data_IF_978571860377
#
_entry.id   IF_978571860377
#
_cell.length_a   1.000
_cell.length_b   1.000
_cell.length_c   1.000
_cell.angle_alpha   90.00
_cell.angle_beta   90.00
_cell.angle_gamma   90.00
#
_symmetry.space_group_name_H-M   'P 1'
#
loop_
_entity.id
_entity.type
_entity.pdbx_description
1 polymer ?
#
# COMPACT_ATOMS: atom_id res chain seq x y z
N UNK A 1 -6.06 17.95 1.96
CA UNK A 1 -5.19 16.91 1.97
C UNK A 1 -5.27 15.81 2.68
N UNK A 2 -5.19 14.50 2.32
CA UNK A 2 -5.39 12.97 3.45
C UNK A 2 -4.22 13.28 4.28
N UNK A 3 -4.79 13.09 5.77
CA UNK A 3 -3.50 13.25 6.91
C UNK A 3 -2.92 11.91 7.80
N UNK A 4 -3.85 11.02 7.26
CA UNK A 4 -3.35 9.37 8.08
C UNK A 4 -4.17 8.75 6.75
N UNK A 5 -4.21 7.16 6.88
CA UNK A 5 -4.24 6.24 6.23
C UNK A 5 -5.40 5.30 7.56
N UNK A 6 -5.42 5.29 8.69
CA UNK A 6 -6.15 5.26 9.36
C UNK A 6 -6.91 6.35 10.51
N UNK A 7 -7.90 6.49 10.90
CA UNK A 7 -8.48 7.45 11.80
C UNK A 7 -7.45 8.03 13.24
N UNK A 8 -6.50 6.92 13.48
CA UNK A 8 -5.36 7.34 14.37
C UNK A 8 -3.81 7.89 13.86
N UNK A 9 -3.78 7.16 12.55
CA UNK A 9 -2.23 6.79 11.91
C UNK A 9 -2.06 8.44 11.90
N UNK A 10 -0.79 8.83 11.26
CA UNK A 10 -0.08 9.82 11.11
C UNK A 10 1.20 9.57 9.94
N UNK A 11 0.72 10.74 9.11
CA UNK A 11 1.31 10.53 7.71
C UNK A 11 3.08 11.20 7.61
N UNK A 12 3.22 12.14 8.66
CA UNK A 12 4.23 13.23 9.13
C UNK A 12 5.52 12.16 9.32
N UNK A 13 6.43 12.37 8.19
CA UNK A 13 7.67 11.55 8.13
C UNK A 13 9.03 12.75 8.86
N UNK A 14 9.46 12.57 10.12
CA UNK A 14 10.23 12.76 10.99
C UNK A 14 12.13 12.96 10.36
N UNK A 15 12.30 12.72 9.46
CA UNK A 15 13.36 12.16 9.19
C UNK A 15 13.40 12.74 7.76
N UNK A 16 14.55 12.87 7.13
CA UNK A 16 15.19 13.05 5.46
C UNK A 16 15.13 12.29 4.32
N UNK A 17 13.72 12.37 3.40
CA UNK A 17 13.35 10.71 2.88
C UNK A 17 14.73 10.70 1.62
N UNK A 18 15.22 11.11 1.50
CA UNK A 18 16.54 11.36 0.25
C UNK A 18 17.60 11.39 1.11
N UNK A 19 18.32 11.58 2.46
CA UNK A 19 19.35 10.56 2.94
C UNK A 19 18.51 9.18 3.32
N UNK A 20 17.67 8.81 3.69
CA UNK A 20 16.78 7.62 4.03
C UNK A 20 16.93 6.59 2.71
N UNK A 21 17.08 7.18 1.30
CA UNK A 21 16.67 6.35 0.57
C UNK A 21 18.01 6.26 0.24
N UNK A 22 18.93 7.54 -0.04
CA UNK A 22 20.34 7.06 -0.50
C UNK A 22 21.03 6.13 0.48
N UNK A 23 21.03 5.65 2.08
CA UNK A 23 21.02 4.74 2.69
C UNK A 23 20.63 3.55 2.20
N UNK A 24 19.50 3.40 1.60
CA UNK A 24 18.71 2.26 1.04
C UNK A 24 19.19 1.92 -0.14
N UNK A 25 20.05 2.49 -0.33
CA UNK A 25 20.43 2.07 -1.83
C UNK A 25 22.07 1.86 -1.43
N UNK A 26 22.89 2.44 -0.88
CA UNK A 26 23.61 1.81 -0.09
C UNK A 26 23.58 0.14 0.62
N UNK A 27 22.49 0.07 1.71
CA UNK A 27 22.06 -1.49 1.65
C UNK A 27 21.81 -2.39 0.43
N UNK A 28 21.26 -1.96 -0.77
CA UNK A 28 20.85 -2.81 -1.45
C UNK A 28 22.12 -3.00 -2.27
N UNK A 29 23.32 -1.84 -2.42
CA UNK A 29 24.68 -2.50 -3.34
C UNK A 29 25.08 -3.92 -2.42
N UNK A 30 25.23 -3.64 -0.96
CA UNK A 30 25.46 -4.61 -0.33
C UNK A 30 25.00 -6.36 -0.63
N UNK A 31 24.03 -6.29 -1.65
CA UNK A 31 22.98 -7.51 -1.26
C UNK A 31 23.60 -8.76 -1.78
N UNK A 32 24.45 -8.84 -2.78
CA UNK A 32 25.45 -10.12 -2.95
C UNK A 32 26.20 -10.73 -1.59
N UNK A 33 26.81 -9.58 -0.81
CA UNK A 33 27.53 -9.74 0.18
C UNK A 33 27.02 -10.83 1.55
N UNK A 34 25.00 -10.40 1.46
CA UNK A 34 24.27 -11.11 2.58
C UNK A 34 23.23 -11.95 1.25
N UNK A 35 23.70 -12.81 0.39
CA UNK A 35 22.46 -13.18 -0.64
C UNK A 35 22.37 -14.72 0.05
N UNK A 36 22.87 -14.98 1.08
CA UNK A 36 22.31 -16.51 2.42
C UNK A 36 21.64 -16.56 3.51
N UNK A 37 21.25 -14.23 3.75
CA UNK A 37 20.46 -13.99 4.73
C UNK A 37 19.44 -14.02 4.73
N UNK A 38 18.58 -14.59 5.29
CA UNK A 38 16.81 -14.57 5.46
C UNK A 38 16.80 -13.05 5.92
N UNK A 39 17.06 -12.61 7.07
CA UNK A 39 16.69 -11.29 7.80
C UNK A 39 17.13 -10.16 6.86
N UNK A 40 18.74 -10.28 6.14
CA UNK A 40 18.74 -9.09 5.33
C UNK A 40 17.81 -8.76 4.06
N UNK A 41 17.40 -10.12 3.66
CA UNK A 41 16.31 -9.96 2.42
C UNK A 41 15.20 -9.45 3.19
N UNK A 42 14.51 -9.37 4.14
CA UNK A 42 13.42 -9.27 4.71
C UNK A 42 13.43 -7.67 4.71
N UNK A 43 14.33 -7.51 5.87
CA UNK A 43 15.05 -5.86 5.86
C UNK A 43 15.12 -5.34 4.87
N UNK A 44 15.84 -5.58 3.65
CA UNK A 44 15.63 -4.64 2.33
C UNK A 44 14.69 -4.84 1.48
N UNK A 45 13.60 -5.71 1.82
CA UNK A 45 12.60 -5.45 1.22
C UNK A 45 11.49 -4.45 2.30
N UNK A 46 11.83 -4.25 3.19
CA UNK A 46 10.95 -3.36 4.70
C UNK A 46 11.45 -1.65 4.34
N UNK A 47 13.05 -1.70 3.71
CA UNK A 47 14.11 -0.39 3.66
C UNK A 47 13.61 -0.14 2.13
N UNK A 48 13.29 -0.83 1.20
CA UNK A 48 12.69 -0.48 0.01
C UNK A 48 11.35 0.08 -0.20
N UNK A 49 10.32 -0.63 0.27
CA UNK A 49 8.60 -0.61 0.80
C UNK A 49 8.75 0.94 0.95
N UNK A 50 9.61 1.36 1.90
CA UNK A 50 8.81 2.37 2.31
C UNK A 50 10.00 3.63 1.73
N UNK A 51 11.03 3.15 0.80
CA UNK A 51 11.36 4.29 -0.11
C UNK A 51 10.04 4.57 -1.17
N UNK A 52 9.27 3.77 -1.79
CA UNK A 52 8.22 3.39 -2.48
C UNK A 52 7.20 4.85 -2.23
N UNK A 53 6.73 4.53 -0.36
CA UNK A 53 6.12 5.11 0.31
C UNK A 53 6.11 5.93 0.51
N UNK A 54 7.23 6.79 0.23
CA UNK A 54 8.11 7.82 0.09
C UNK A 54 7.89 8.87 -1.04
N UNK A 55 8.19 7.96 -2.20
CA UNK A 55 8.24 9.20 -3.30
C UNK A 55 6.19 9.00 -3.96
N UNK A 56 5.66 8.14 -3.34
CA UNK A 56 4.29 8.27 -3.45
C UNK A 56 3.65 9.49 -2.83
N UNK A 57 3.87 9.55 -1.64
CA UNK A 57 3.94 10.71 -0.76
C UNK A 57 4.02 12.22 -2.19
N UNK A 58 5.26 12.45 -2.61
CA UNK A 58 5.67 12.85 -3.55
C UNK A 58 4.52 13.38 -5.02
N UNK A 59 4.51 11.55 -5.64
CA UNK A 59 3.55 11.93 -6.53
C UNK A 59 1.92 12.08 -5.75
N UNK A 60 1.78 12.18 -4.57
CA UNK A 60 0.36 12.34 -4.18
C UNK A 60 0.08 14.23 -4.20
N UNK A 61 1.11 14.90 -3.72
CA UNK A 61 1.29 15.83 -3.66
C UNK A 61 1.46 16.78 -4.76
N UNK A 62 2.32 16.27 -5.61
CA UNK A 62 1.94 16.97 -7.34
C UNK A 62 0.76 17.04 -8.07
N UNK A 63 -0.10 15.37 -7.67
CA UNK A 63 -1.23 15.54 -8.19
C UNK A 63 -2.44 16.66 -7.55
N UNK A 64 -2.34 16.52 -5.83
CA UNK A 64 -3.34 17.82 -5.70
C UNK A 64 -2.68 19.16 -5.86
N UNK A 65 -1.72 19.48 -6.11
CA UNK A 65 -1.55 20.57 -6.76
C UNK A 65 -1.64 20.61 -8.00
N UNK A 66 -1.94 19.78 -8.83
CA UNK A 66 -2.09 19.80 -10.04
C UNK A 66 -3.80 19.97 -10.24
N UNK A 67 -4.61 19.19 -9.12
CA UNK A 67 -5.93 19.37 -9.18
C UNK A 67 -6.26 21.10 -8.61
N UNK A 68 -5.25 21.67 -7.56
CA UNK A 68 -5.91 22.82 -7.40
C UNK A 68 -5.51 23.89 -8.44
N UNK A 69 -4.36 23.65 -9.39
CA UNK A 69 -4.20 24.40 -10.74
C UNK A 69 -5.47 24.24 -12.08
N UNK A 70 -5.69 23.15 -11.87
CA UNK A 70 -6.80 22.48 -12.60
C UNK A 70 -6.05 21.93 -14.38
N UNK A 71 -4.84 21.63 -14.07
CA UNK A 71 -3.62 20.74 -14.88
C UNK A 71 -4.12 20.01 -14.88
N UNK A 72 -4.72 19.39 -15.96
CA UNK A 72 -5.14 17.93 -16.23
C UNK A 72 -4.21 17.28 -16.60
N UNK A 73 -3.40 17.38 -17.91
CA UNK A 73 -1.63 17.29 -17.94
C UNK A 73 -1.13 17.06 -16.96
N UNK A 74 -1.04 17.49 -15.92
CA UNK A 74 -0.11 17.18 -14.91
C UNK A 74 -0.73 16.27 -13.69
N UNK A 75 -2.47 16.39 -13.35
CA UNK A 75 -3.10 15.12 -12.71
C UNK A 75 -2.66 14.07 -13.74
N UNK A 76 -3.10 14.32 -14.85
CA UNK A 76 -2.69 12.28 -15.74
C UNK A 76 -1.17 12.08 -15.20
N UNK A 77 -0.27 12.96 -15.34
CA UNK A 77 1.39 12.38 -15.10
C UNK A 77 1.43 11.87 -13.79
N UNK A 78 0.76 12.22 -12.65
CA UNK A 78 1.18 12.39 -11.28
C UNK A 78 0.03 10.91 -11.33
N UNK A 79 -1.04 11.41 -11.05
CA UNK A 79 -1.67 9.66 -11.45
C UNK A 79 -1.11 8.76 -11.39
N UNK A 80 -0.57 7.97 -13.08
CA UNK A 80 -0.02 7.50 -13.73
C UNK A 80 1.28 6.90 -12.82
N UNK A 81 1.69 7.91 -11.93
CA UNK A 81 3.30 7.72 -11.38
C UNK A 81 2.90 6.76 -10.49
N UNK A 82 1.59 7.72 -9.52
CA UNK A 82 1.19 7.08 -8.00
C UNK A 82 0.76 5.50 -8.47
N UNK A 83 0.04 5.31 -9.34
CA UNK A 83 -0.71 3.90 -9.59
C UNK A 83 0.84 3.03 -9.83
N UNK A 84 1.68 3.51 -10.96
CA UNK A 84 3.05 2.69 -11.06
C UNK A 84 3.62 2.35 -10.08
N UNK A 85 3.73 3.23 -9.22
CA UNK A 85 4.52 3.14 -7.64
C UNK A 85 3.59 1.92 -6.70
N UNK A 86 2.45 1.45 -6.79
CA UNK A 86 1.58 0.29 -6.10
C UNK A 86 2.15 -0.87 -7.12
N UNK A 87 2.56 -0.81 -8.49
CA UNK A 87 2.70 -2.21 -9.13
C UNK A 87 4.27 -2.23 -8.37
N UNK A 88 4.91 -1.32 -8.35
CA UNK A 88 6.42 -1.80 -8.05
C UNK A 88 6.69 -2.25 -7.26
N UNK A 89 5.97 -1.61 -5.87
CA UNK A 89 5.56 -2.13 -4.31
C UNK A 89 5.11 -3.51 -4.22
N UNK A 90 4.00 -3.75 -5.24
CA UNK A 90 3.34 -5.12 -4.90
C UNK A 90 4.60 -6.25 -6.14
N UNK A 91 5.12 -5.50 -7.10
CA UNK A 91 6.18 -6.65 -7.13
C UNK A 91 7.53 -6.66 -6.39
N UNK A 92 8.20 -6.13 -5.27
CA UNK A 92 8.69 -6.05 -4.13
C UNK A 92 8.25 -7.03 -3.46
N UNK A 93 7.19 -6.76 -2.75
CA UNK A 93 6.62 -7.37 -1.69
C UNK A 93 6.48 -8.71 -2.00
N UNK A 94 6.00 -9.46 -3.41
CA UNK A 94 5.90 -10.52 -3.72
C UNK A 94 7.06 -11.57 -3.74
N UNK A 95 8.42 -11.44 -3.09
CA UNK A 95 9.67 -11.42 -3.19
C UNK A 95 9.84 -12.43 -2.26
N UNK A 96 8.70 -12.08 -1.10
CA UNK A 96 8.49 -12.86 0.41
C UNK A 96 7.25 -13.23 0.81
N UNK A 97 6.96 -14.73 0.91
CA UNK A 97 5.77 -14.83 1.54
C UNK A 97 5.28 -14.39 2.93
N UNK A 98 6.22 -13.74 3.80
CA UNK A 98 6.34 -12.62 4.64
C UNK A 98 5.43 -11.42 4.47
N UNK A 99 5.18 -10.93 3.27
CA UNK A 99 4.68 -9.67 2.28
C UNK A 99 3.43 -9.92 1.66
N UNK A 100 3.06 -11.47 1.87
CA UNK A 100 2.11 -11.60 0.69
C UNK A 100 0.58 -12.21 0.92
N UNK A 101 -0.01 -12.02 0.87
CA UNK A 101 -1.87 -11.78 1.36
C UNK A 101 -2.35 -13.39 1.38
N UNK A 102 -1.52 -14.41 -0.01
CA UNK A 102 -1.76 -15.41 0.16
C UNK A 102 -1.04 -16.45 0.98
N UNK A 103 0.05 -16.06 1.67
CA UNK A 103 0.35 -16.51 3.06
C UNK A 103 -0.75 -16.53 4.20
N UNK A 104 -1.12 -15.40 4.04
CA UNK A 104 -2.44 -14.75 4.82
C UNK A 104 -3.31 -15.80 5.14
N UNK A 105 -3.62 -15.99 4.07
CA UNK A 105 -4.98 -16.32 3.72
C UNK A 105 -5.03 -18.09 4.00
N UNK A 106 -3.88 -18.49 3.48
CA UNK A 106 -3.25 -20.29 3.58
C UNK A 106 -3.28 -20.50 5.24
N UNK A 107 -2.99 -18.97 6.31
CA UNK A 107 -2.77 -19.56 7.30
C UNK A 107 -3.83 -19.54 7.95
N UNK A 108 -4.90 -18.89 7.88
CA UNK A 108 -6.36 -18.65 8.08
C UNK A 108 -7.41 -19.81 7.64
N UNK A 109 -6.73 -20.03 6.79
CA UNK A 109 -7.97 -22.22 5.69
C UNK A 109 -7.22 -22.51 6.76
N UNK A 110 -6.28 -22.74 7.19
CA UNK A 110 -5.35 -24.04 7.89
C UNK A 110 -5.77 -23.92 9.38
N UNK A 111 -6.44 -22.96 9.80
CA UNK A 111 -6.70 -22.74 11.35
C UNK A 111 -7.96 -23.35 11.27
N UNK A 112 -9.11 -24.04 10.46
CA UNK A 112 -10.42 -24.60 10.41
C UNK A 112 -9.80 -25.81 10.08
N UNK A 113 -10.83 -26.63 11.13
CA UNK A 113 -11.25 -28.25 10.56
C UNK A 113 -12.44 -28.62 9.73
N UNK A 114 -13.11 -28.13 9.26
CA UNK A 114 -14.29 -28.37 8.63
C UNK A 114 -14.61 -27.01 7.42
N UNK A 115 -14.82 -27.69 6.51
CA UNK A 115 -15.11 -26.59 5.31
C UNK A 115 -15.35 -25.21 5.81
N UNK A 116 -16.56 -25.16 7.01
CA UNK A 116 -17.17 -23.93 7.36
C UNK A 116 -16.69 -22.90 8.15
N UNK A 117 -15.66 -23.97 9.17
CA UNK A 117 -14.72 -23.14 9.92
C UNK A 117 -13.69 -22.72 9.26
N UNK A 118 -13.24 -22.71 7.93
CA UNK A 118 -12.14 -22.41 6.91
C UNK A 118 -12.51 -20.93 6.24
N UNK A 119 -13.74 -21.09 5.77
CA UNK A 119 -14.68 -20.17 4.81
C UNK A 119 -14.81 -18.88 5.78
N UNK A 120 -15.19 -19.30 7.93
CA UNK A 120 -15.39 -18.19 8.41
C UNK A 120 -14.42 -17.45 8.40
N UNK A 121 -13.24 -18.45 8.80
CA UNK A 121 -11.60 -17.45 9.21
C UNK A 121 -11.13 -17.23 8.12
N UNK A 122 -11.23 -17.31 7.09
CA UNK A 122 -10.81 -16.79 5.97
C UNK A 122 -11.66 -15.50 5.96
N UNK A 123 -12.79 -15.76 5.85
CA UNK A 123 -14.04 -14.25 5.86
C UNK A 123 -13.24 -12.79 7.40
N UNK A 124 -13.46 -13.59 8.24
CA UNK A 124 -12.72 -12.53 9.66
C UNK A 124 -11.42 -12.31 9.31
N UNK A 125 -10.57 -13.03 8.70
CA UNK A 125 -8.86 -12.21 8.66
C UNK A 125 -9.00 -11.38 7.30
N UNK A 126 -10.15 -11.64 6.49
CA UNK A 126 -9.93 -10.55 5.24
C UNK A 126 -10.79 -9.11 5.66
N UNK A 127 -11.76 -9.71 6.54
CA UNK A 127 -12.27 -7.91 7.63
C UNK A 127 -11.86 -7.61 7.88
N UNK A 128 -10.62 -8.22 9.14
CA UNK A 128 -9.90 -7.44 9.95
C UNK A 128 -8.94 -6.67 9.36
N UNK A 129 -8.14 -7.33 8.01
CA UNK A 129 -7.19 -6.34 7.02
C UNK A 129 -7.79 -5.54 6.37
N UNK A 130 -9.35 -4.92 6.13
CA UNK A 130 -9.82 -4.03 5.34
C UNK A 130 -10.45 -2.98 6.13
N UNK A 131 -11.93 -3.86 5.98
CA UNK A 131 -13.05 -3.36 6.82
C UNK A 131 -13.00 -3.35 8.49
N UNK A 132 -12.04 -4.01 8.91
CA UNK A 132 -11.81 -4.70 10.59
C UNK A 132 -13.36 -5.09 11.14
N UNK A 133 -14.39 -4.95 10.74
CA UNK A 133 -15.32 -5.10 11.64
C UNK A 133 -17.04 -5.36 10.13
N UNK A 134 -17.78 -5.90 10.53
CA UNK A 134 -19.27 -5.78 9.72
C UNK A 134 -19.34 -3.77 9.32
N UNK A 135 -19.89 -3.76 7.90
CA UNK A 135 -20.62 -2.81 7.32
C UNK A 135 -21.15 -2.07 7.94
N UNK A 136 -20.99 -1.15 8.81
CA UNK A 136 -22.12 -0.42 10.08
C UNK A 136 -20.99 0.85 10.22
N UNK A 137 -22.07 1.93 9.45
CA UNK A 137 -21.54 3.13 9.41
C UNK A 137 -21.02 4.04 10.51
N UNK A 138 -21.76 3.45 11.51
CA UNK A 138 -21.72 4.12 12.96
C UNK A 138 -19.69 3.92 13.82
N UNK A 139 -19.14 2.70 12.79
CA UNK A 139 -18.02 1.97 12.92
C UNK A 139 -17.33 2.22 11.73
N UNK A 140 -17.53 3.06 10.83
CA UNK A 140 -16.54 4.03 9.88
C UNK A 140 -15.40 4.47 10.32
N UNK A 141 -15.11 4.86 11.37
CA UNK A 141 -13.88 4.85 11.83
C UNK A 141 -12.98 4.24 11.77
N UNK A 142 -13.11 2.62 11.38
CA UNK A 142 -12.29 1.46 11.87
C UNK A 142 -11.70 0.75 10.41
N UNK A 143 -12.63 1.42 9.16
CA UNK A 143 -11.71 1.28 8.34
C UNK A 143 -10.30 0.95 7.82
N UNK A 144 -9.61 0.50 7.41
CA UNK A 144 -8.01 0.19 7.04
C UNK A 144 -7.16 0.65 8.56
N UNK A 145 -7.75 0.42 9.21
CA UNK A 145 -6.82 0.30 10.69
C UNK A 145 -5.96 -0.61 10.70
N UNK A 146 -6.13 -2.05 10.42
CA UNK A 146 -5.30 -2.95 10.44
C UNK A 146 -4.58 -3.05 9.06
N UNK A 147 -4.31 -2.23 8.00
CA UNK A 147 -3.95 -1.60 6.86
C UNK A 147 -2.67 -2.36 6.85
N UNK A 148 -1.88 -3.07 5.91
CA UNK A 148 -1.32 -4.44 5.22
C UNK A 148 -0.22 -3.49 3.85
N UNK A 149 0.53 -3.45 3.91
CA UNK A 149 1.44 -3.53 2.00
C UNK A 149 1.92 -4.69 2.27
N UNK A 150 0.98 -5.31 1.94
CA UNK A 150 0.97 -7.09 1.25
C UNK A 150 0.90 -6.86 -0.26
N UNK A 151 1.38 -8.19 -1.39
CA UNK A 151 1.15 -8.40 -2.30
C UNK A 151 0.39 -8.65 -2.37
N UNK A 152 -0.90 -9.06 -3.66
CA UNK A 152 -2.37 -9.11 -3.65
C UNK A 152 -2.75 -7.95 -3.51
N UNK A 153 -2.50 -7.57 -1.90
CA UNK A 153 -3.95 -6.17 -1.72
C UNK A 153 -3.53 -5.29 -2.29
N UNK A 154 -1.75 -4.50 -2.89
CA UNK A 154 -1.45 -3.44 -3.28
C UNK A 154 -2.28 -3.28 -4.80
N UNK A 155 -2.48 -4.41 -5.31
CA UNK A 155 -3.16 -4.07 -6.95
C UNK A 155 -4.53 -4.43 -6.72
N UNK A 156 -5.17 -5.63 -5.95
CA UNK A 156 -6.40 -5.69 -5.98
C UNK A 156 -7.16 -4.92 -5.21
N UNK A 157 -6.74 -4.07 -4.15
CA UNK A 157 -7.68 -3.48 -3.12
C UNK A 157 -7.40 -2.40 -3.47
N UNK A 158 -6.05 -1.62 -3.23
CA UNK A 158 -5.56 -0.39 -2.86
C UNK A 158 -5.35 0.33 -3.67
N UNK A 159 -4.84 -0.67 -5.01
CA UNK A 159 -4.55 0.75 -6.70
C UNK A 159 -6.05 0.74 -7.10
N UNK A 160 -6.78 -0.32 -7.00
CA UNK A 160 -8.17 -0.10 -7.47
C UNK A 160 -9.30 1.26 -6.67
N UNK A 161 -8.56 0.93 -5.69
CA UNK A 161 -9.63 2.10 -5.12
C UNK A 161 -9.15 3.48 -5.80
N UNK A 162 -7.63 3.96 -5.33
CA UNK A 162 -7.22 4.75 -5.98
C UNK A 162 -7.54 4.84 -7.35
N UNK A 163 -7.66 3.93 -8.26
CA UNK A 163 -8.01 4.45 -9.81
C UNK A 163 -9.29 4.68 -9.87
N UNK A 164 -10.18 4.53 -9.48
CA UNK A 164 -11.80 5.09 -9.05
C UNK A 164 -12.04 6.45 -8.57
N UNK A 165 -10.69 6.73 -7.51
CA UNK A 165 -11.47 8.51 -7.46
C UNK A 165 -10.56 8.96 -8.25
N UNK A 166 -9.83 8.48 -8.95
CA UNK A 166 -8.83 9.56 -9.98
C UNK A 166 -9.56 9.66 -11.19
N UNK A 167 -10.35 8.76 -11.43
CA UNK A 167 -11.38 8.66 -12.82
C UNK A 167 -12.32 9.65 -12.43
N UNK A 168 -12.54 9.81 -11.28
CA UNK A 168 -13.36 10.52 -10.90
C UNK A 168 -13.66 12.22 -11.26
N UNK A 169 -11.76 11.77 -10.23
CA UNK A 169 -11.48 13.72 -10.57
C UNK A 169 -11.09 14.05 -11.97
N UNK A 170 -10.27 13.10 -12.58
CA UNK A 170 -10.27 13.23 -13.89
C UNK A 170 -11.27 13.93 -15.04
N UNK A 171 -12.81 13.21 -14.46
CA UNK A 171 -13.82 13.52 -15.07
C UNK A 171 -14.51 15.01 -14.98
N UNK A 172 -14.37 15.47 -13.86
CA UNK A 172 -14.45 16.82 -13.14
C UNK A 172 -13.43 17.77 -13.79
N UNK A 173 -12.39 17.37 -13.91
CA UNK A 173 -11.75 18.36 -14.49
C UNK A 173 -11.49 18.73 -16.33
N UNK A 174 -12.15 17.82 -16.52
CA UNK A 174 -13.02 17.54 -17.93
C UNK A 174 -13.93 17.85 -18.62
N UNK A 175 -14.51 18.62 -16.90
CA UNK A 175 -15.94 19.41 -16.93
C UNK A 175 -16.88 18.75 -16.98
N UNK A 176 -17.13 17.49 -16.91
CA UNK A 176 -17.93 16.29 -16.21
C UNK A 176 -18.57 16.59 -15.22
#
# INVERSE_FOLDING_TARGET
>A
GVRSVSSWGRLEKHYDTARFAEGVRLMASARTDFAGSETYRVDLINMLRQVIANRADGAYADLSAACERRDRDGFRRASSEFLALHDLEEELLAQDPLYRIDTYQKQALAAGRTPSEKDNNLYNAMMLITYWGENNPAEDYLHDYAYKEWAGLMTSFYKRRWEMWFDYVQARLDGG
#
